data_IF_475774569756
#
_entry.id   IF_475774569756
#
_cell.length_a   1.000
_cell.length_b   1.000
_cell.length_c   1.000
_cell.angle_alpha   90.00
_cell.angle_beta   90.00
_cell.angle_gamma   90.00
#
_symmetry.space_group_name_H-M   'P 1'
#
loop_
_entity.id
_entity.type
_entity.pdbx_description
1 polymer ?
#
# COMPACT_ATOMS: atom_id res chain seq x y z
N UNK A 1 20.61 23.12 18.26
CA UNK A 1 20.31 23.20 16.55
C UNK A 1 18.58 22.38 16.55
N UNK A 2 17.85 23.46 16.43
CA UNK A 2 16.24 23.32 16.55
C UNK A 2 16.15 22.73 15.03
N UNK A 3 16.21 21.36 14.43
CA UNK A 3 15.97 20.92 13.19
C UNK A 3 14.68 20.83 13.15
N UNK A 4 13.69 21.71 13.16
CA UNK A 4 12.32 21.51 12.43
C UNK A 4 12.16 20.95 11.14
N UNK A 5 11.47 19.58 11.33
CA UNK A 5 11.47 18.77 10.32
C UNK A 5 10.29 19.67 9.17
N UNK A 6 10.50 20.48 8.28
CA UNK A 6 9.73 21.01 7.51
C UNK A 6 8.91 19.66 7.02
N UNK A 7 7.83 20.17 6.31
CA UNK A 7 7.18 19.09 6.09
C UNK A 7 7.71 19.11 4.70
N UNK A 8 7.98 17.75 4.48
CA UNK A 8 8.28 17.42 2.90
C UNK A 8 7.32 17.62 1.66
N UNK A 9 7.54 18.62 0.98
CA UNK A 9 6.36 18.83 -0.13
C UNK A 9 6.54 17.66 -1.08
N UNK A 10 5.64 17.40 -1.75
CA UNK A 10 5.68 16.36 -2.80
C UNK A 10 6.11 16.91 -4.34
N UNK A 11 7.05 17.77 -4.21
CA UNK A 11 8.10 18.33 -4.86
C UNK A 11 9.70 17.70 -4.75
N UNK A 12 9.80 17.41 -3.77
CA UNK A 12 11.33 16.88 -3.39
C UNK A 12 11.29 15.51 -3.56
N UNK A 13 10.04 14.59 -3.84
CA UNK A 13 10.13 13.48 -4.39
C UNK A 13 10.13 13.23 -5.72
N UNK A 14 10.92 13.52 -6.61
CA UNK A 14 10.97 12.96 -8.38
C UNK A 14 10.11 11.92 -8.43
N UNK A 15 8.84 11.39 -8.29
CA UNK A 15 8.18 10.50 -9.00
C UNK A 15 7.41 9.45 -7.48
N UNK A 16 7.72 10.17 -6.27
CA UNK A 16 7.20 8.98 -5.11
C UNK A 16 6.12 9.99 -4.64
N UNK A 17 4.94 9.02 -4.73
CA UNK A 17 3.70 9.80 -3.97
C UNK A 17 3.95 9.47 -2.26
N UNK A 18 3.71 10.46 -1.99
CA UNK A 18 3.83 10.28 -0.39
C UNK A 18 2.12 10.60 0.30
N UNK A 19 1.79 9.55 0.78
CA UNK A 19 0.24 9.94 1.57
C UNK A 19 0.58 9.62 2.94
N UNK A 20 -0.20 10.95 3.91
CA UNK A 20 -0.56 9.75 5.06
C UNK A 20 -1.48 9.53 5.68
N UNK A 21 -1.56 8.43 6.60
CA UNK A 21 -3.10 7.55 7.06
C UNK A 21 -2.83 7.59 8.46
N UNK A 22 -4.10 7.38 9.36
CA UNK A 22 -4.45 6.74 10.49
C UNK A 22 -4.86 4.90 10.32
N UNK A 23 -3.74 4.76 11.51
CA UNK A 23 -3.97 3.20 11.54
C UNK A 23 -5.46 2.92 11.59
N UNK A 24 -6.03 1.72 11.31
CA UNK A 24 -7.45 1.80 11.79
C UNK A 24 -7.93 -0.15 11.90
N UNK A 25 -8.91 -0.39 12.28
CA UNK A 25 -9.26 -1.91 12.31
C UNK A 25 -10.18 -2.02 11.20
N UNK A 26 -9.80 -2.88 10.47
CA UNK A 26 -10.99 -3.68 9.63
C UNK A 26 -11.74 -5.16 9.78
N UNK A 27 -12.46 -5.56 9.16
CA UNK A 27 -13.30 -7.44 9.26
C UNK A 27 -12.32 -8.33 9.14
N UNK A 28 -10.96 -7.79 9.30
CA UNK A 28 -9.84 -9.19 9.38
C UNK A 28 -9.81 -9.89 8.02
N UNK A 29 -10.23 -9.64 6.80
CA UNK A 29 -10.29 -10.34 5.48
C UNK A 29 -9.09 -10.22 4.53
N UNK A 30 -8.48 -9.24 5.26
CA UNK A 30 -6.82 -9.30 4.69
C UNK A 30 -5.74 -10.59 5.30
N UNK A 31 -5.99 -10.94 5.84
CA UNK A 31 -5.66 -12.49 6.97
C UNK A 31 -6.27 -13.57 5.94
N UNK A 32 -7.19 -13.79 5.71
CA UNK A 32 -7.87 -14.54 4.75
C UNK A 32 -7.11 -14.60 3.03
N UNK A 33 -7.07 -13.63 2.39
CA UNK A 33 -6.24 -13.17 0.97
C UNK A 33 -5.12 -13.84 1.23
N UNK A 34 -4.10 -12.80 2.61
CA UNK A 34 -2.70 -13.36 2.72
C UNK A 34 -2.52 -14.59 3.03
N UNK A 35 -3.44 -15.83 3.00
CA UNK A 35 -3.31 -17.03 3.19
C UNK A 35 -3.41 -18.03 1.98
N UNK A 36 -4.00 -17.55 1.08
CA UNK A 36 -4.27 -18.00 -0.54
C UNK A 36 -3.19 -18.26 -0.92
N UNK A 37 -2.99 -19.47 -1.29
CA UNK A 37 -1.67 -19.86 -1.94
C UNK A 37 -1.46 -19.44 -3.23
N UNK A 38 -2.06 -19.27 -4.22
CA UNK A 38 -1.85 -18.12 -5.36
C UNK A 38 -1.58 -16.75 -5.08
N UNK A 39 -2.23 -16.47 -4.12
CA UNK A 39 -2.05 -14.66 -3.53
C UNK A 39 -0.61 -14.76 -2.77
N UNK A 40 0.04 -15.92 -2.21
CA UNK A 40 1.21 -15.57 -1.82
C UNK A 40 2.37 -16.00 -2.59
N UNK A 41 2.03 -16.77 -3.48
CA UNK A 41 3.15 -17.32 -4.52
C UNK A 41 3.31 -16.02 -5.27
N UNK A 42 2.52 -15.21 -5.99
CA UNK A 42 2.13 -13.96 -6.85
C UNK A 42 3.31 -12.94 -5.95
N UNK A 43 3.00 -12.79 -4.37
CA UNK A 43 3.43 -11.87 -3.85
C UNK A 43 5.20 -11.98 -3.68
N UNK A 44 5.56 -13.12 -3.62
CA UNK A 44 6.52 -13.88 -3.80
C UNK A 44 7.43 -13.44 -4.83
N UNK A 45 6.68 -13.84 -5.48
CA UNK A 45 7.46 -13.46 -7.23
C UNK A 45 7.64 -11.78 -7.55
N UNK A 46 6.88 -11.16 -7.03
CA UNK A 46 6.74 -9.85 -7.62
C UNK A 46 7.59 -8.60 -6.82
N UNK A 47 7.47 -9.41 -5.00
CA UNK A 47 7.75 -8.44 -4.23
C UNK A 47 9.21 -9.12 -3.62
N UNK A 48 9.16 -10.20 -3.76
CA UNK A 48 10.65 -10.85 -3.23
C UNK A 48 10.32 -11.14 -1.64
N UNK A 49 9.15 -11.45 -0.90
CA UNK A 49 8.87 -11.80 0.35
C UNK A 49 7.72 -12.38 0.38
N UNK A 50 7.02 -13.00 1.58
CA UNK A 50 6.32 -13.69 1.72
C UNK A 50 5.15 -13.03 2.64
N UNK A 51 3.87 -12.49 2.20
CA UNK A 51 3.15 -11.52 3.16
C UNK A 51 3.18 -11.95 4.23
N UNK A 52 2.85 -11.39 5.20
CA UNK A 52 2.31 -11.21 6.70
C UNK A 52 0.95 -11.70 6.68
N UNK A 53 0.21 -12.94 7.43
CA UNK A 53 -0.95 -13.20 7.72
C UNK A 53 -1.88 -11.88 8.51
N UNK A 54 -2.24 -10.83 6.95
CA UNK A 54 -3.05 -9.62 7.53
C UNK A 54 -2.80 -8.16 6.79
N UNK A 55 -3.39 -7.11 7.20
CA UNK A 55 -3.22 -6.14 6.09
C UNK A 55 -3.06 -5.12 7.19
N UNK A 56 -1.92 -4.36 7.33
CA UNK A 56 -2.47 -2.63 7.81
C UNK A 56 -3.05 -1.79 7.25
N UNK A 57 -4.30 -1.40 7.46
CA UNK A 57 -5.34 -0.53 7.17
C UNK A 57 -5.29 1.07 7.40
N UNK A 58 -5.46 1.66 6.50
CA UNK A 58 -5.17 3.48 6.76
C UNK A 58 -6.54 4.03 6.30
N UNK A 59 -6.39 4.88 6.76
CA UNK A 59 -7.40 5.73 6.75
C UNK A 59 -7.00 6.67 6.43
N UNK A 60 -7.17 7.39 5.05
CA UNK A 60 -6.24 8.70 4.50
C UNK A 60 -7.07 9.94 4.28
N UNK A 61 -6.69 10.83 4.52
CA UNK A 61 -7.33 12.46 4.09
C UNK A 61 -7.84 12.17 2.63
N UNK A 62 -8.81 12.87 2.40
CA UNK A 62 -9.40 13.32 0.58
C UNK A 62 -8.61 13.68 -0.38
N UNK A 63 -7.72 14.55 0.34
CA UNK A 63 -6.50 15.14 -0.57
C UNK A 63 -5.50 13.55 -1.31
N UNK A 64 -4.87 13.44 -0.14
CA UNK A 64 -4.35 11.78 -0.33
C UNK A 64 -4.62 10.75 -1.03
N UNK A 65 -6.24 10.54 -0.44
CA UNK A 65 -6.70 9.29 -1.68
C UNK A 65 -6.96 9.76 -2.87
N UNK A 66 -7.43 11.19 -3.30
CA UNK A 66 -7.46 11.36 -4.82
C UNK A 66 -6.28 10.98 -5.27
N UNK A 67 -5.11 11.51 -4.85
CA UNK A 67 -3.72 11.39 -5.10
C UNK A 67 -3.13 10.07 -5.70
N UNK A 68 -3.43 9.11 -4.81
CA UNK A 68 -3.51 7.81 -4.79
C UNK A 68 -4.29 6.89 -5.64
N UNK A 69 -5.67 7.60 -6.19
CA UNK A 69 -6.45 7.02 -6.86
C UNK A 69 -6.18 7.48 -8.63
N UNK A 70 -6.19 8.66 -8.53
CA UNK A 70 -4.88 9.25 -9.70
C UNK A 70 -3.36 8.37 -10.59
N UNK A 71 -2.98 7.55 -9.18
CA UNK A 71 -1.65 6.47 -9.33
C UNK A 71 -2.47 5.13 -10.01
N UNK A 72 -3.69 4.79 -9.07
CA UNK A 72 -3.95 3.61 -9.49
C UNK A 72 -4.92 3.11 -10.92
N UNK A 73 -5.32 4.59 -11.66
CA UNK A 73 -6.29 4.69 -12.61
C UNK A 73 -5.02 4.58 -14.34
N UNK A 74 -3.91 5.30 -13.83
CA UNK A 74 -2.54 5.16 -14.68
C UNK A 74 -2.22 3.53 -14.24
N UNK A 75 -2.59 2.47 -14.17
CA UNK A 75 -2.40 1.13 -14.33
C UNK A 75 -1.00 1.08 -13.53
N UNK A 76 -0.25 1.80 -12.80
CA UNK A 76 1.26 1.97 -12.90
C UNK A 76 1.81 0.64 -11.54
N UNK A 77 0.84 -0.10 -10.89
CA UNK A 77 1.05 -1.14 -10.13
C UNK A 77 1.20 -2.45 -11.00
N UNK A 78 1.59 -3.48 -10.46
CA UNK A 78 1.88 -4.99 -10.74
C UNK A 78 0.56 -5.51 -10.47
N UNK A 79 0.10 -6.48 -11.31
CA UNK A 79 -0.74 -7.13 -11.68
C UNK A 79 -1.20 -8.44 -10.91
N UNK A 80 -1.81 -9.02 -10.15
CA UNK A 80 -2.40 -10.04 -9.67
C UNK A 80 -3.24 -10.96 -10.07
N UNK A 81 -3.28 -12.04 -10.32
CA UNK A 81 -3.95 -12.71 -11.22
C UNK A 81 -4.94 -14.02 -10.03
N UNK A 82 -5.59 -13.67 -10.33
CA UNK A 82 -6.29 -14.42 -9.08
C UNK A 82 -7.34 -15.92 -9.68
N UNK A 83 -7.24 -16.83 -8.60
CA UNK A 83 -8.03 -18.46 -9.24
C UNK A 83 -8.86 -18.03 -9.43
N UNK A 84 -10.24 -19.11 -9.73
CA UNK A 84 -11.61 -18.90 -10.24
C UNK A 84 -12.27 -18.22 -8.84
N UNK A 85 -12.83 -17.83 -8.59
CA UNK A 85 -13.68 -17.48 -7.56
C UNK A 85 -13.32 -15.92 -7.04
N UNK A 86 -12.37 -15.37 -7.59
CA UNK A 86 -11.47 -13.81 -6.65
C UNK A 86 -11.74 -13.09 -8.17
N UNK A 87 -11.65 -11.69 -7.51
CA UNK A 87 -11.18 -10.83 -8.16
C UNK A 87 -9.67 -10.30 -8.58
N UNK A 88 -9.13 -9.50 -9.43
CA UNK A 88 -7.31 -9.17 -9.69
C UNK A 88 -7.34 -8.16 -8.97
N UNK A 89 -6.23 -8.35 -8.03
CA UNK A 89 -6.17 -7.11 -7.71
C UNK A 89 -4.36 -6.41 -8.19
N UNK A 90 -4.30 -5.21 -7.51
CA UNK A 90 -2.95 -5.04 -7.70
C UNK A 90 -2.02 -4.57 -7.12
N UNK A 91 -0.36 -4.93 -6.79
CA UNK A 91 0.38 -4.30 -5.84
C UNK A 91 1.61 -3.48 -6.17
N UNK A 92 1.44 -2.09 -5.05
CA UNK A 92 1.99 -1.27 -5.54
C UNK A 92 3.38 -1.11 -4.12
N UNK A 93 4.85 -1.37 -4.43
CA UNK A 93 5.88 -0.67 -3.36
C UNK A 93 5.21 0.31 -2.70
N UNK A 94 5.86 0.18 -1.30
CA UNK A 94 5.42 1.30 -0.58
C UNK A 94 6.73 1.18 0.21
N UNK A 95 6.82 2.74 0.91
CA UNK A 95 8.08 2.36 1.81
C UNK A 95 7.07 3.15 2.88
N UNK A 96 7.43 2.31 4.41
CA UNK A 96 6.37 2.81 5.51
C UNK A 96 7.26 3.26 6.57
N UNK A 97 6.75 4.71 6.58
CA UNK A 97 7.55 6.07 7.72
C UNK A 97 6.90 5.78 8.62
N UNK A 98 7.43 5.21 9.88
CA UNK A 98 6.52 5.70 11.05
C UNK A 98 7.59 6.98 11.37
N UNK A 99 6.75 8.25 12.10
CA UNK A 99 7.38 9.12 12.80
C UNK A 99 7.13 8.81 14.31
N UNK A 100 7.87 8.40 14.85
CA UNK A 100 7.42 8.68 16.20
C UNK A 100 6.80 9.95 17.48
N UNK A 101 5.92 10.16 17.37
CA UNK A 101 5.60 11.17 17.57
C UNK A 101 6.06 11.37 18.99
#
# INVERSE_FOLDING_TARGET
MNTQMRALDDSDYNGVLIVKGIVSTGVNEGKYFTFLPWFRRQVKEILGFEPYPGTLNLLLKDSDYRRLTDLFNKSLGYRVFPEDGYFPGRLYKAIIMSSML
#
